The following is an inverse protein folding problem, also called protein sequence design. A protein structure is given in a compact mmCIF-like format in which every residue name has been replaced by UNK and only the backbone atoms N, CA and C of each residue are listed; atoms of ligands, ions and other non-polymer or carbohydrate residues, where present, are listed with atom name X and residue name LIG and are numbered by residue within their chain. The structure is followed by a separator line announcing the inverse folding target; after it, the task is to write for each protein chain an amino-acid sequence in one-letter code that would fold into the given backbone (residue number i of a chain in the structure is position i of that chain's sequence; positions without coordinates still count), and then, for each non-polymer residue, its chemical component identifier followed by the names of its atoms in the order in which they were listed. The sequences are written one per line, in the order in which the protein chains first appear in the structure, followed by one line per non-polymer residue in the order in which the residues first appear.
data_IF_580319046134
#
_entry.id   IF_580319046134
#
_cell.length_a   1.000
_cell.length_b   1.000
_cell.length_c   1.000
_cell.angle_alpha   90.00
_cell.angle_beta   90.00
_cell.angle_gamma   90.00
#
_symmetry.space_group_name_H-M   'P 1'
#
loop_
_entity.id
_entity.type
_entity.pdbx_description
1 polymer ?
#
# COMPACT_ATOMS: atom_id res chain seq x y z
N UNK A 1 -1.36 38.49 -16.12
CA UNK A 1 -1.67 37.33 -15.92
C UNK A 1 -1.03 35.93 -16.56
N UNK A 2 -0.07 35.34 -16.29
CA UNK A 2 0.54 34.74 -16.82
C UNK A 2 -0.30 33.24 -17.08
N UNK A 3 -0.53 32.70 -17.95
CA UNK A 3 -1.46 31.51 -17.94
C UNK A 3 -0.61 30.48 -17.34
N UNK A 4 -0.61 29.90 -16.58
CA UNK A 4 -0.08 29.20 -15.67
C UNK A 4 -0.84 27.44 -16.22
N UNK A 5 -2.13 27.63 -16.56
CA UNK A 5 -2.43 26.39 -17.42
C UNK A 5 -1.68 26.24 -18.75
N UNK A 6 -0.33 25.35 -18.64
CA UNK A 6 0.10 24.95 -20.04
C UNK A 6 0.99 23.60 -19.87
N UNK A 7 1.12 22.86 -21.12
CA UNK A 7 2.08 21.42 -20.88
C UNK A 7 2.28 20.86 -19.31
N UNK A 8 3.16 22.27 -18.73
CA UNK A 8 3.98 21.58 -17.51
C UNK A 8 3.28 21.11 -16.16
N UNK A 9 2.01 21.65 -16.41
CA UNK A 9 1.26 21.75 -15.29
C UNK A 9 0.57 19.99 -15.05
N UNK A 10 0.83 19.17 -16.13
CA UNK A 10 0.63 17.36 -16.09
C UNK A 10 1.74 16.94 -15.47
N UNK A 11 1.41 16.06 -14.43
CA UNK A 11 2.60 15.51 -13.53
C UNK A 11 2.49 14.30 -13.89
N UNK A 12 3.03 13.31 -13.74
CA UNK A 12 3.08 12.06 -14.22
C UNK A 12 3.79 11.57 -12.82
N UNK A 13 3.27 11.23 -12.24
CA UNK A 13 3.77 10.28 -10.89
C UNK A 13 3.65 8.47 -11.39
N UNK A 14 5.43 8.17 -10.71
CA UNK A 14 5.73 7.24 -11.13
C UNK A 14 6.09 5.66 -10.14
N UNK A 15 6.40 5.26 -10.07
CA UNK A 15 6.77 3.84 -8.95
C UNK A 15 6.02 4.09 -7.73
N UNK A 16 6.33 4.10 -6.88
CA UNK A 16 5.23 4.43 -5.28
C UNK A 16 5.11 5.67 -5.34
N UNK A 17 5.17 7.13 -6.00
CA UNK A 17 4.76 8.25 -5.71
C UNK A 17 2.86 8.45 -5.99
N UNK A 18 2.54 7.45 -6.68
CA UNK A 18 0.85 7.49 -6.59
C UNK A 18 0.33 7.73 -5.61
N UNK A 19 0.90 5.63 -4.96
CA UNK A 19 0.45 5.78 -3.49
C UNK A 19 0.70 6.25 -2.30
N UNK A 20 1.98 7.13 -2.29
CA UNK A 20 2.10 7.82 -1.26
C UNK A 20 1.38 9.53 -1.18
N UNK A 21 0.63 9.65 -2.54
CA UNK A 21 0.15 11.10 -3.07
C UNK A 21 -1.19 10.69 -2.75
N UNK A 22 -1.53 9.70 -3.02
CA UNK A 22 -3.35 9.32 -2.97
C UNK A 22 -3.33 7.92 -2.29
N UNK A 23 -3.05 7.67 -0.65
CA UNK A 23 -3.19 6.53 -0.31
C UNK A 23 -4.27 5.75 0.21
N UNK A 24 -5.67 6.95 0.26
CA UNK A 24 -7.03 6.36 0.20
C UNK A 24 -7.68 5.56 -0.90
N UNK A 25 -6.62 5.42 -2.25
CA UNK A 25 -6.97 4.86 -3.13
C UNK A 25 -6.74 3.43 -3.05
N UNK A 26 -5.64 3.27 -2.30
CA UNK A 26 -4.78 1.71 -2.00
C UNK A 26 -4.91 0.95 -0.62
N UNK A 27 -5.78 2.18 0.17
CA UNK A 27 -5.54 1.54 1.85
C UNK A 27 -6.38 2.14 2.37
N UNK A 28 -7.21 1.34 3.42
CA UNK A 28 -7.70 2.32 4.53
C UNK A 28 -6.79 2.82 5.52
N UNK A 29 -7.12 4.21 4.82
CA UNK A 29 -6.42 5.09 6.14
C UNK A 29 -6.83 5.73 7.49
N UNK A 30 -8.13 4.87 7.78
CA UNK A 30 -8.30 4.84 8.93
C UNK A 30 -7.49 4.79 10.19
N UNK A 31 -6.85 3.34 9.63
CA UNK A 31 -6.17 2.56 10.47
C UNK A 31 -4.88 1.57 9.52
N UNK A 32 -3.83 1.35 10.29
CA UNK A 32 -3.05 0.59 9.59
C UNK A 32 -3.85 -0.79 8.70
N UNK A 33 -4.42 -1.39 9.72
CA UNK A 33 -4.60 -2.84 9.93
C UNK A 33 -5.02 -3.22 8.37
N UNK A 34 -5.14 -3.33 7.37
CA UNK A 34 -5.19 -3.05 5.84
C UNK A 34 -3.99 -3.06 5.33
N UNK A 35 -2.81 -2.69 6.18
CA UNK A 35 -1.92 -3.15 5.02
C UNK A 35 -0.87 -4.18 5.84
N UNK A 36 -1.52 -4.50 7.27
CA UNK A 36 -1.33 -5.70 7.71
C UNK A 36 -1.73 -6.79 7.00
N UNK A 37 -2.98 -6.44 6.48
CA UNK A 37 -3.74 -7.74 5.80
C UNK A 37 -3.26 -8.14 4.47
N UNK A 38 -2.98 -7.39 3.58
CA UNK A 38 -1.58 -7.51 2.41
C UNK A 38 -0.56 -8.35 2.58
N UNK A 39 -0.34 -8.44 3.91
CA UNK A 39 0.99 -9.14 4.37
C UNK A 39 0.54 -10.59 4.34
N UNK A 40 -0.51 -10.83 5.41
CA UNK A 40 -0.89 -12.14 5.80
C UNK A 40 -1.62 -12.93 4.59
N UNK A 41 -2.48 -11.82 3.81
CA UNK A 41 -2.58 -12.35 2.36
C UNK A 41 -1.93 -13.43 1.87
N UNK A 42 -0.75 -12.60 1.18
CA UNK A 42 0.31 -13.34 0.84
C UNK A 42 0.80 -14.34 1.19
N UNK A 43 1.08 -14.39 2.57
CA UNK A 43 1.39 -15.57 3.75
C UNK A 43 0.53 -16.74 3.59
N UNK A 44 -0.80 -16.50 3.46
CA UNK A 44 -2.00 -17.39 2.76
C UNK A 44 -2.23 -18.13 1.30
N UNK A 45 -1.69 -17.33 0.71
CA UNK A 45 -1.27 -17.70 -0.62
C UNK A 45 -0.56 -19.01 -0.50
N UNK A 46 0.88 -18.95 -0.30
CA UNK A 46 1.78 -19.94 0.42
C UNK A 46 1.19 -20.80 0.88
N UNK A 47 0.49 -20.51 1.80
CA UNK A 47 -0.34 -22.05 2.72
C UNK A 47 -1.42 -22.21 1.83
N UNK A 48 -2.25 -22.11 1.02
CA UNK A 48 -3.53 -22.53 -0.30
C UNK A 48 -1.85 -23.38 -0.50
N UNK A 49 -0.92 -23.01 -1.39
CA UNK A 49 -0.56 -23.75 -2.39
C UNK A 49 0.32 -25.14 -1.79
N UNK A 50 0.59 -24.88 -0.39
CA UNK A 50 0.66 -25.93 0.75
C UNK A 50 2.44 -25.70 0.98
N UNK A 51 3.32 -24.84 0.80
CA UNK A 51 4.59 -24.35 0.65
C UNK A 51 4.46 -23.85 2.34
N UNK A 52 3.54 -22.90 2.86
CA UNK A 52 3.21 -22.56 4.24
C UNK A 52 2.85 -23.46 5.03
N UNK A 53 2.81 -23.84 6.33
CA UNK A 53 2.07 -24.06 7.33
C UNK A 53 1.83 -23.85 8.66
N UNK A 54 2.16 -22.82 8.93
CA UNK A 54 2.05 -21.84 10.09
C UNK A 54 2.44 -20.34 9.40
N UNK A 55 1.94 -19.11 10.12
CA UNK A 55 1.87 -17.89 10.12
C UNK A 55 1.96 -16.88 11.29
N UNK A 56 2.50 -16.62 11.56
CA UNK A 56 2.83 -15.88 13.19
C UNK A 56 2.99 -14.23 13.39
N UNK A 57 1.90 -13.57 13.54
CA UNK A 57 1.87 -12.13 13.46
C UNK A 57 2.34 -11.78 15.02
N UNK A 58 3.46 -10.70 14.94
CA UNK A 58 3.40 -9.99 16.46
C UNK A 58 3.19 -8.83 15.90
N UNK A 59 2.57 -8.18 17.33
CA UNK A 59 2.60 -6.78 17.16
C UNK A 59 4.15 -5.90 18.58
N UNK A 60 4.78 -5.59 17.90
CA UNK A 60 5.75 -5.17 18.80
C UNK A 60 5.31 -3.56 19.38
N UNK A 61 5.84 -3.68 21.16
CA UNK A 61 5.96 -2.31 21.15
C UNK A 61 5.44 -0.84 20.94
N UNK A 62 6.69 -0.81 19.96
CA UNK A 62 7.13 0.26 19.19
C UNK A 62 5.99 1.17 18.13
N UNK A 63 4.91 -0.37 17.81
CA UNK A 63 3.61 0.19 16.60
C UNK A 63 4.62 -0.03 15.07
#
# INVERSE_FOLDING_TARGET
MTNSYNADAIEVLTGLDPVRKRPGMYTDTTRPNHLIQEVIDNSVDEALVGFARTITVTLSLDG
#
